data_IF_855359858948
#
_entry.id   IF_855359858948
#
_cell.length_a   1.000
_cell.length_b   1.000
_cell.length_c   1.000
_cell.angle_alpha   90.00
_cell.angle_beta   90.00
_cell.angle_gamma   90.00
#
_symmetry.space_group_name_H-M   'P 1'
#
loop_
_entity.id
_entity.type
_entity.pdbx_description
1 polymer ?
#
# COMPACT_ATOMS: atom_id res chain seq x y z
N UNK A 1 16.02 11.87 -3.12
CA UNK A 1 16.16 10.41 -2.54
C UNK A 1 16.61 9.69 -3.55
N UNK A 2 17.19 7.98 -3.65
CA UNK A 2 17.60 7.55 -4.71
C UNK A 2 16.61 6.43 -5.53
N UNK A 3 16.70 6.67 -6.83
CA UNK A 3 15.66 5.87 -7.72
C UNK A 3 15.20 4.66 -7.56
N UNK A 4 16.18 3.74 -6.83
CA UNK A 4 16.60 2.60 -6.08
C UNK A 4 15.39 2.35 -5.44
N UNK A 5 15.25 3.67 -3.95
CA UNK A 5 13.99 3.72 -3.29
C UNK A 5 12.52 3.83 -3.62
N UNK A 6 12.60 4.57 -4.62
CA UNK A 6 11.06 4.53 -5.07
C UNK A 6 10.61 3.42 -5.76
N UNK A 7 11.25 2.66 -6.82
CA UNK A 7 11.42 1.49 -7.52
C UNK A 7 10.74 0.32 -6.32
N UNK A 8 11.74 0.07 -5.01
CA UNK A 8 11.17 -0.92 -4.16
C UNK A 8 9.98 -0.24 -3.20
N UNK A 9 9.74 1.05 -3.05
CA UNK A 9 8.57 1.26 -2.58
C UNK A 9 7.03 0.93 -3.26
N UNK A 10 7.54 1.39 -4.88
CA UNK A 10 6.59 0.92 -6.16
C UNK A 10 6.36 -0.56 -6.10
N UNK A 11 7.20 -1.66 -5.72
CA UNK A 11 7.09 -2.76 -6.48
C UNK A 11 6.41 -3.70 -4.54
N UNK A 12 6.40 -3.01 -3.61
CA UNK A 12 5.77 -3.16 -2.56
C UNK A 12 4.68 -2.91 -2.32
N UNK A 13 4.01 -1.86 -3.01
CA UNK A 13 2.59 -1.29 -3.34
C UNK A 13 1.92 -2.14 -4.37
N UNK A 14 2.39 -2.56 -5.18
CA UNK A 14 2.10 -3.33 -6.31
C UNK A 14 1.36 -4.78 -5.91
N UNK A 15 2.70 -5.26 -4.59
CA UNK A 15 2.29 -6.72 -3.57
C UNK A 15 1.44 -6.51 -2.50
N UNK A 16 1.16 -5.37 -2.14
CA UNK A 16 0.03 -5.22 -1.24
C UNK A 16 -1.13 -5.00 -2.20
N UNK A 17 -1.39 -5.02 -3.17
CA UNK A 17 -2.35 -4.49 -4.20
C UNK A 17 -3.03 -5.86 -4.27
N UNK A 18 -2.19 -6.63 -4.77
CA UNK A 18 -2.62 -8.48 -5.03
C UNK A 18 -2.89 -8.85 -3.55
N UNK A 19 -2.22 -8.75 -2.28
CA UNK A 19 -3.07 -8.92 -1.39
C UNK A 19 -4.52 -8.65 -1.01
N UNK A 20 -4.54 -7.76 -1.10
CA UNK A 20 -5.55 -6.83 -0.71
C UNK A 20 -6.97 -7.26 -1.45
N UNK A 21 -6.38 -7.53 -2.64
CA UNK A 21 -7.95 -7.98 -3.90
C UNK A 21 -7.89 -9.67 -3.04
N UNK A 22 -6.55 -10.45 -2.54
CA UNK A 22 -6.74 -11.82 -2.30
C UNK A 22 -7.84 -11.88 -0.97
N UNK A 23 -7.77 -10.55 0.00
CA UNK A 23 -8.18 -10.24 1.43
C UNK A 23 -9.76 -9.99 0.87
N UNK A 24 -9.89 -9.04 -0.32
CA UNK A 24 -11.41 -8.69 -0.07
C UNK A 24 -11.98 -10.32 -0.55
N UNK A 25 -11.42 -10.82 -1.87
CA UNK A 25 -11.94 -12.25 -2.32
C UNK A 25 -12.79 -12.82 -0.84
N UNK A 26 -11.77 -12.64 -0.10
CA UNK A 26 -12.15 -13.73 1.17
C UNK A 26 -12.61 -12.77 2.12
N UNK A 27 -13.10 -11.71 2.38
CA UNK A 27 -14.41 -11.58 3.26
C UNK A 27 -15.53 -10.84 2.55
N UNK A 28 -15.45 -10.74 0.70
CA UNK A 28 -16.91 -11.20 -0.04
C UNK A 28 -17.18 -12.12 0.54
N UNK A 29 -16.27 -13.37 0.41
CA UNK A 29 -17.32 -14.66 0.80
C UNK A 29 -17.43 -15.50 1.52
N UNK A 30 -17.08 -14.68 2.95
CA UNK A 30 -16.92 -14.82 4.37
C UNK A 30 -17.66 -14.46 5.32
N UNK A 31 -17.36 -13.48 4.99
CA UNK A 31 -18.37 -11.85 5.80
C UNK A 31 -17.34 -11.48 6.74
N UNK A 32 -16.69 -12.50 7.27
CA UNK A 32 -15.78 -12.57 8.61
C UNK A 32 -15.06 -11.32 9.40
N UNK A 33 -15.73 -10.65 10.63
CA UNK A 33 -14.58 -9.88 11.42
C UNK A 33 -13.27 -9.92 10.94
N UNK A 34 -12.59 -11.01 11.05
CA UNK A 34 -11.11 -11.16 10.60
C UNK A 34 -10.62 -11.16 9.35
N UNK A 35 -11.46 -11.39 8.33
CA UNK A 35 -11.13 -10.00 6.96
C UNK A 35 -11.64 -9.28 6.52
N UNK A 36 -12.42 -8.94 7.58
CA UNK A 36 -12.42 -7.16 7.67
C UNK A 36 -11.18 -6.53 8.02
N UNK A 37 -10.69 -6.82 9.17
CA UNK A 37 -9.68 -6.53 9.92
C UNK A 37 -8.28 -6.51 9.08
N UNK A 38 -7.92 -7.56 8.23
CA UNK A 38 -6.77 -8.09 7.18
C UNK A 38 -6.91 -6.72 6.33
N UNK A 39 -8.29 -6.73 5.59
CA UNK A 39 -8.39 -5.59 4.32
C UNK A 39 -8.30 -4.06 4.96
N UNK A 40 -8.34 -3.83 6.24
CA UNK A 40 -8.35 -2.56 6.86
C UNK A 40 -6.88 -2.79 7.63
N UNK A 41 -5.93 -3.47 7.75
CA UNK A 41 -4.73 -2.90 8.04
C UNK A 41 -3.69 -3.47 6.65
N UNK A 42 -4.07 -3.82 5.52
CA UNK A 42 -3.52 -3.87 4.33
C UNK A 42 -3.73 -2.34 3.81
N UNK A 43 -5.17 -1.84 3.93
CA UNK A 43 -6.08 -0.42 3.24
C UNK A 43 -4.51 0.43 4.00
N UNK A 44 -4.33 0.75 5.26
CA UNK A 44 -3.63 1.19 6.15
C UNK A 44 -2.21 1.36 5.70
N UNK A 45 -1.43 0.13 5.67
CA UNK A 45 -0.45 0.00 5.18
C UNK A 45 -0.12 0.74 3.13
N UNK A 46 -1.03 0.83 2.60
CA UNK A 46 -0.99 0.32 1.27
C UNK A 46 -1.12 2.59 1.67
N UNK A 47 -1.73 3.02 2.39
CA UNK A 47 -2.02 4.60 2.15
C UNK A 47 -0.65 4.82 2.92
N UNK A 48 -0.49 4.55 3.54
CA UNK A 48 0.97 4.99 4.28
C UNK A 48 1.96 4.98 3.12
N UNK A 49 2.41 3.71 2.13
CA UNK A 49 3.26 4.19 1.44
C UNK A 49 2.68 4.90 0.22
N UNK A 50 1.64 5.28 0.45
CA UNK A 50 1.49 6.16 -0.98
C UNK A 50 2.02 7.45 -0.54
N UNK A 51 1.66 8.02 0.93
CA UNK A 51 1.97 8.81 1.69
C UNK A 51 3.15 9.32 1.20
N UNK A 52 4.15 8.33 2.09
CA UNK A 52 5.91 8.16 2.01
C UNK A 52 6.24 8.65 0.24
N UNK A 53 5.96 7.58 -0.92
CA UNK A 53 5.81 8.27 -1.99
C UNK A 53 5.53 9.33 -2.60
N UNK A 54 4.61 10.25 -2.19
CA UNK A 54 3.99 11.50 -2.29
C UNK A 54 4.94 12.14 -1.94
N UNK A 55 5.54 12.32 -0.49
CA UNK A 55 6.78 12.97 0.55
C UNK A 55 7.94 13.06 -0.79
N UNK A 56 7.91 11.89 -0.94
CA UNK A 56 9.35 11.99 -1.67
C UNK A 56 9.79 12.33 -3.29
N UNK A 57 7.98 12.58 -3.60
CA UNK A 57 8.13 13.33 -5.23
C UNK A 57 8.29 15.09 -4.71
N UNK A 58 7.49 15.19 -3.51
CA UNK A 58 7.74 16.39 -2.94
C UNK A 58 8.77 17.66 -2.55
N UNK A 59 10.08 16.63 -2.54
CA UNK A 59 11.01 17.17 -2.14
C UNK A 59 11.40 18.83 -3.49
N UNK A 60 11.32 19.73 -2.55
CA UNK A 60 11.69 20.98 -3.29
C UNK A 60 12.53 21.11 -4.63
N UNK A 61 12.40 21.55 -5.55
CA UNK A 61 13.59 22.53 -6.29
C UNK A 61 14.37 23.53 -6.18
N UNK A 62 14.69 23.73 -4.93
CA UNK A 62 15.40 24.81 -4.26
C UNK A 62 16.58 24.30 -4.07
N UNK A 63 17.80 25.17 -5.01
CA UNK A 63 19.25 25.43 -3.90
C UNK A 63 19.50 26.34 -5.72
#
# INVERSE_FOLDING_TARGET
MSDAVKNDLQQKLQALYVDLEKANIALFSSKSVENELVVRALEDQVNELIDTLIEMDAEPLES
#
